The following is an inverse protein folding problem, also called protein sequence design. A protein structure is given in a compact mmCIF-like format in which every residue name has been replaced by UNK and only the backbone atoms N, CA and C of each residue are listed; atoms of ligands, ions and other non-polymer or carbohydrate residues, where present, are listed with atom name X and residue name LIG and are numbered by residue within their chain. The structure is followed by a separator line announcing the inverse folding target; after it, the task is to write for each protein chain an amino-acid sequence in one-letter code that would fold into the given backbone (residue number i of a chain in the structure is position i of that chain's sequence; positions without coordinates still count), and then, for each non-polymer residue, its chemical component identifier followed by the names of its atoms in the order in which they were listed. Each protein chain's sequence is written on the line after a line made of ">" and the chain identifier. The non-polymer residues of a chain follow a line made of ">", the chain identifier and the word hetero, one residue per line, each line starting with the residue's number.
data_IF_932152865262
#
_entry.id   IF_932152865262
#
_cell.length_a   1.000
_cell.length_b   1.000
_cell.length_c   1.000
_cell.angle_alpha   90.00
_cell.angle_beta   90.00
_cell.angle_gamma   90.00
#
_symmetry.space_group_name_H-M   'P 1'
#
loop_
_entity.id
_entity.type
_entity.pdbx_description
1 polymer ?
#
# COMPACT_ATOMS: atom_id res chain seq x y z
N UNK A 1 -18.83 64.29 -55.23
CA UNK A 1 -19.50 62.67 -54.46
C UNK A 1 -18.06 62.14 -54.68
N UNK A 2 -17.49 62.17 -53.66
CA UNK A 2 -16.49 60.88 -53.44
C UNK A 2 -17.54 59.52 -53.16
N UNK A 3 -16.97 58.37 -53.96
CA UNK A 3 -17.69 57.16 -53.21
C UNK A 3 -16.94 56.09 -52.83
N UNK A 4 -17.20 56.09 -51.51
CA UNK A 4 -16.46 54.92 -50.57
C UNK A 4 -16.88 53.32 -50.99
N UNK A 5 -15.79 53.26 -52.13
CA UNK A 5 -16.18 51.31 -51.96
C UNK A 5 -15.79 50.55 -50.63
N UNK A 6 -16.62 50.54 -49.80
CA UNK A 6 -17.26 49.44 -48.84
C UNK A 6 -16.09 48.40 -49.24
N UNK A 7 -15.03 48.06 -49.11
CA UNK A 7 -14.49 46.55 -49.16
C UNK A 7 -14.64 45.66 -47.94
N UNK A 8 -15.42 44.83 -48.26
CA UNK A 8 -16.10 43.90 -47.15
C UNK A 8 -15.14 42.95 -47.16
N UNK A 9 -14.06 43.13 -45.59
CA UNK A 9 -13.10 42.07 -45.61
C UNK A 9 -13.84 40.47 -45.79
N UNK A 10 -12.75 39.64 -46.71
CA UNK A 10 -13.49 38.00 -46.68
C UNK A 10 -12.94 37.75 -45.31
N UNK A 11 -13.24 36.75 -44.00
CA UNK A 11 -12.40 36.24 -43.10
C UNK A 11 -12.86 34.07 -43.46
N UNK A 12 -11.68 34.09 -43.26
CA UNK A 12 -11.14 32.50 -43.83
C UNK A 12 -11.77 31.80 -42.84
N UNK A 13 -12.87 30.48 -42.89
CA UNK A 13 -12.83 29.53 -42.08
C UNK A 13 -12.01 29.53 -41.37
N UNK A 14 -11.67 29.41 -40.06
CA UNK A 14 -10.51 28.34 -39.11
C UNK A 14 -10.74 26.85 -39.36
N UNK A 15 -9.76 26.23 -40.28
CA UNK A 15 -9.28 25.17 -40.16
C UNK A 15 -8.39 24.12 -40.00
N UNK A 16 -8.00 23.19 -39.34
CA UNK A 16 -7.08 22.87 -39.17
C UNK A 16 -6.53 21.32 -39.83
N UNK A 17 -4.91 21.84 -39.95
CA UNK A 17 -4.23 20.56 -41.04
C UNK A 17 -4.56 19.59 -40.77
N UNK A 18 -4.33 18.74 -39.37
CA UNK A 18 -4.64 17.39 -38.82
C UNK A 18 -5.72 16.96 -37.65
N UNK A 19 -6.84 16.43 -38.02
CA UNK A 19 -8.20 16.44 -37.19
C UNK A 19 -7.98 14.95 -37.08
N UNK A 20 -8.63 14.98 -35.50
CA UNK A 20 -8.80 13.53 -35.33
C UNK A 20 -9.64 13.32 -35.47
N UNK A 21 -9.93 11.71 -36.25
CA UNK A 21 -11.13 11.37 -36.04
C UNK A 21 -12.41 11.38 -35.58
N UNK A 22 -12.27 11.00 -34.36
CA UNK A 22 -13.32 11.39 -33.32
C UNK A 22 -13.59 12.82 -33.19
N UNK A 23 -12.91 14.11 -33.24
CA UNK A 23 -13.44 14.95 -33.88
C UNK A 23 -14.32 14.91 -35.22
N UNK A 24 -14.54 14.44 -35.81
CA UNK A 24 -15.79 13.91 -37.44
C UNK A 24 -17.13 13.39 -36.64
N UNK A 25 -16.87 13.16 -35.58
CA UNK A 25 -18.09 12.57 -34.84
C UNK A 25 -19.38 13.73 -35.24
N UNK A 26 -20.51 13.06 -35.76
CA UNK A 26 -21.89 13.57 -36.16
C UNK A 26 -22.14 13.91 -34.74
N UNK A 27 -22.52 15.09 -34.08
CA UNK A 27 -23.63 15.87 -33.20
C UNK A 27 -24.67 16.55 -33.96
N UNK A 28 -26.05 16.46 -33.24
CA UNK A 28 -27.40 17.14 -34.42
C UNK A 28 -26.91 18.68 -34.38
N UNK A 29 -26.09 19.14 -33.18
CA UNK A 29 -26.33 20.64 -32.77
C UNK A 29 -24.54 21.01 -33.30
N UNK A 30 -23.94 20.04 -33.91
CA UNK A 30 -22.17 20.72 -33.76
C UNK A 30 -21.86 20.98 -32.99
N UNK A 31 -22.20 20.67 -31.67
CA UNK A 31 -21.77 20.89 -30.43
C UNK A 31 -20.93 19.88 -29.29
N UNK A 32 -20.37 20.14 -28.10
CA UNK A 32 -19.87 18.88 -27.37
C UNK A 32 -21.47 18.62 -27.08
N UNK A 33 -21.54 17.17 -26.74
CA UNK A 33 -22.58 16.26 -26.39
C UNK A 33 -23.04 16.28 -24.61
N UNK A 34 -24.02 16.92 -24.22
CA UNK A 34 -24.04 16.62 -22.55
C UNK A 34 -23.70 14.92 -22.12
N UNK A 35 -22.64 15.07 -21.24
CA UNK A 35 -22.54 14.18 -20.48
C UNK A 35 -23.28 13.92 -19.07
N UNK A 36 -24.44 13.26 -18.95
CA UNK A 36 -25.53 13.25 -17.89
C UNK A 36 -24.31 12.33 -17.05
N UNK A 37 -24.59 12.83 -15.28
CA UNK A 37 -23.71 12.09 -14.26
C UNK A 37 -24.51 10.65 -14.28
N UNK A 38 -24.18 9.71 -13.78
CA UNK A 38 -24.53 8.40 -13.53
C UNK A 38 -25.29 8.41 -12.56
N UNK A 39 -26.50 7.67 -12.43
CA UNK A 39 -27.55 7.13 -11.40
C UNK A 39 -26.89 6.82 -9.97
N UNK A 40 -27.54 7.37 -8.91
CA UNK A 40 -26.82 7.20 -7.28
C UNK A 40 -26.64 5.71 -6.84
N UNK A 41 -27.01 4.64 -7.90
CA UNK A 41 -26.69 3.32 -8.09
C UNK A 41 -25.19 2.99 -7.81
N UNK A 42 -24.63 3.71 -8.65
CA UNK A 42 -23.01 3.72 -8.70
C UNK A 42 -22.47 4.39 -7.73
N UNK A 43 -22.73 5.25 -6.81
CA UNK A 43 -22.13 5.92 -5.99
C UNK A 43 -21.10 4.82 -4.95
N UNK A 44 -21.32 3.99 -4.96
CA UNK A 44 -20.84 2.77 -4.02
C UNK A 44 -20.66 1.43 -5.02
N UNK A 45 -19.84 0.56 -4.89
CA UNK A 45 -19.23 -0.84 -5.65
C UNK A 45 -19.87 -1.74 -4.97
N UNK A 46 -20.85 -2.26 -4.94
CA UNK A 46 -21.53 -3.50 -4.22
C UNK A 46 -22.11 -4.44 -5.52
N UNK A 47 -21.88 -6.08 -4.71
CA UNK A 47 -22.40 -7.03 -5.72
C UNK A 47 -22.98 -6.98 -6.49
N UNK A 48 -24.19 -5.86 -6.33
CA UNK A 48 -25.18 -5.69 -7.41
C UNK A 48 -25.03 -5.29 -8.70
N UNK A 49 -23.90 -4.28 -8.37
CA UNK A 49 -23.23 -3.20 -9.73
C UNK A 49 -21.77 -3.61 -10.20
N UNK A 50 -21.00 -4.30 -9.67
CA UNK A 50 -19.55 -4.75 -9.65
C UNK A 50 -19.79 -5.46 -11.31
N UNK A 51 -20.50 -6.40 -11.52
CA UNK A 51 -20.59 -7.12 -12.64
C UNK A 51 -21.29 -6.69 -13.76
N UNK A 52 -21.77 -5.36 -14.04
CA UNK A 52 -22.56 -4.71 -14.93
C UNK A 52 -21.61 -4.26 -15.99
N UNK A 53 -20.28 -4.00 -15.85
CA UNK A 53 -18.87 -4.31 -16.97
C UNK A 53 -19.19 -5.55 -17.69
N UNK A 54 -18.69 -6.64 -16.85
CA UNK A 54 -19.08 -8.15 -17.17
C UNK A 54 -19.86 -8.45 -18.24
N UNK A 55 -21.44 -7.89 -17.47
CA UNK A 55 -22.51 -8.30 -18.61
C UNK A 55 -22.67 -7.60 -19.61
N UNK A 56 -21.84 -6.40 -20.31
CA UNK A 56 -22.10 -5.49 -20.81
C UNK A 56 -21.40 -6.13 -22.29
N UNK A 57 -20.27 -6.55 -21.75
CA UNK A 57 -19.06 -6.74 -22.70
C UNK A 57 -19.75 -8.38 -23.23
N UNK A 58 -20.04 -8.86 -22.42
CA UNK A 58 -20.32 -10.49 -22.81
C UNK A 58 -21.38 -10.32 -23.52
N UNK A 59 -22.71 -9.41 -23.40
CA UNK A 59 -23.92 -9.29 -24.30
C UNK A 59 -23.20 -7.81 -25.78
N UNK A 60 -22.32 -7.62 -25.76
CA UNK A 60 -21.65 -7.22 -27.23
C UNK A 60 -21.02 -7.63 -27.88
N UNK A 61 -20.29 -8.53 -27.46
CA UNK A 61 -19.45 -9.93 -28.27
C UNK A 61 -20.29 -10.84 -28.24
N UNK A 62 -21.73 -10.95 -28.18
CA UNK A 62 -22.63 -11.72 -28.82
C UNK A 62 -23.55 -11.28 -29.40
N UNK A 63 -23.23 -10.02 -29.66
CA UNK A 63 -24.45 -9.30 -30.04
C UNK A 63 -24.78 -9.37 -31.66
N UNK A 64 -24.77 -8.32 -32.26
CA UNK A 64 -24.52 -7.61 -33.67
C UNK A 64 -23.16 -6.71 -34.27
N UNK A 65 -22.62 -7.05 -34.79
CA UNK A 65 -21.11 -6.25 -35.30
C UNK A 65 -21.33 -5.93 -36.63
N UNK A 66 -20.77 -4.60 -36.68
CA UNK A 66 -20.44 -3.52 -37.76
C UNK A 66 -21.73 -3.12 -38.28
N UNK A 67 -21.68 -2.16 -39.33
CA UNK A 67 -22.79 -1.68 -40.18
C UNK A 67 -23.61 -2.92 -40.56
N UNK A 68 -23.13 -3.74 -41.20
CA UNK A 68 -23.78 -4.57 -41.76
C UNK A 68 -24.58 -5.64 -40.31
N UNK A 69 -24.46 -5.51 -39.83
CA UNK A 69 -25.18 -5.92 -38.52
C UNK A 69 -24.94 -7.49 -38.43
N UNK A 70 -23.45 -7.85 -38.54
CA UNK A 70 -23.20 -9.21 -38.49
C UNK A 70 -23.25 -10.07 -37.12
N UNK A 71 -24.47 -10.90 -37.41
CA UNK A 71 -25.09 -12.00 -35.73
C UNK A 71 -23.19 -12.49 -35.23
N UNK A 72 -23.44 -12.19 -34.19
CA UNK A 72 -22.17 -13.65 -33.81
C UNK A 72 -23.23 -14.95 -33.50
N UNK A 73 -22.66 -16.10 -33.81
CA UNK A 73 -22.97 -17.03 -33.93
C UNK A 73 -23.00 -17.82 -32.63
N UNK A 74 -21.89 -17.84 -31.75
CA UNK A 74 -21.20 -17.94 -30.49
C UNK A 74 -22.28 -16.79 -29.04
N UNK A 75 -23.20 -16.88 -28.29
CA UNK A 75 -23.86 -16.49 -27.27
C UNK A 75 -22.87 -17.21 -26.02
N UNK A 76 -21.89 -16.03 -25.70
CA UNK A 76 -21.41 -16.20 -24.79
C UNK A 76 -22.18 -15.42 -23.17
N UNK A 77 -23.49 -14.92 -23.18
CA UNK A 77 -23.72 -14.30 -22.33
C UNK A 77 -24.16 -15.69 -21.49
N UNK A 78 -24.57 -16.69 -21.91
CA UNK A 78 -25.11 -18.20 -20.83
C UNK A 78 -24.09 -18.04 -20.01
N UNK A 79 -22.82 -17.71 -19.42
CA UNK A 79 -21.80 -17.97 -19.02
C UNK A 79 -21.64 -16.74 -17.83
N UNK A 80 -22.66 -15.90 -17.76
CA UNK A 80 -22.41 -14.27 -16.72
C UNK A 80 -22.86 -15.26 -15.76
N UNK A 81 -23.79 -15.84 -15.37
CA UNK A 81 -24.45 -16.49 -13.84
C UNK A 81 -23.59 -16.99 -13.42
N UNK A 82 -22.91 -18.14 -14.47
CA UNK A 82 -21.61 -18.90 -13.55
C UNK A 82 -20.14 -18.04 -13.39
N UNK A 83 -19.87 -16.90 -14.36
CA UNK A 83 -19.04 -16.35 -13.67
C UNK A 83 -18.90 -15.34 -12.38
N UNK A 84 -20.55 -15.26 -11.93
CA UNK A 84 -21.08 -14.46 -11.20
C UNK A 84 -20.97 -15.39 -10.00
N UNK A 85 -21.55 -16.23 -10.15
CA UNK A 85 -21.46 -17.29 -8.79
C UNK A 85 -20.03 -18.21 -8.43
N UNK A 86 -19.17 -17.91 -9.28
CA UNK A 86 -17.48 -17.69 -8.51
C UNK A 86 -17.07 -16.42 -8.19
N UNK A 87 -17.58 -15.59 -8.17
CA UNK A 87 -17.78 -14.31 -7.88
C UNK A 87 -16.57 -13.57 -8.49
N UNK A 88 -16.02 -14.29 -10.00
CA UNK A 88 -15.60 -12.84 -11.21
C UNK A 88 -16.31 -12.20 -12.09
N UNK A 89 -15.45 -10.55 -11.58
CA UNK A 89 -15.59 -9.58 -12.61
C UNK A 89 -14.97 -9.67 -13.44
N UNK A 90 -15.48 -8.72 -14.61
CA UNK A 90 -14.57 -8.33 -15.75
C UNK A 90 -12.95 -8.08 -15.41
N UNK A 91 -12.96 -7.00 -14.49
CA UNK A 91 -11.69 -6.62 -13.82
C UNK A 91 -10.84 -7.36 -13.13
N UNK A 92 -11.37 -8.56 -12.32
CA UNK A 92 -10.72 -9.47 -11.67
C UNK A 92 -10.24 -10.71 -13.03
N UNK A 93 -11.11 -10.72 -14.33
CA UNK A 93 -11.04 -11.63 -15.22
C UNK A 93 -9.71 -11.08 -16.07
N UNK A 94 -9.08 -10.18 -16.40
CA UNK A 94 -8.14 -9.92 -16.34
C UNK A 94 -6.38 -9.87 -15.52
N UNK A 95 -6.75 -10.04 -14.21
CA UNK A 95 -5.73 -10.51 -13.46
C UNK A 95 -5.61 -11.87 -13.24
N UNK A 96 -6.52 -12.67 -14.09
CA UNK A 96 -6.05 -14.09 -13.87
C UNK A 96 -4.96 -14.69 -15.00
N UNK A 97 -4.09 -15.30 -14.33
CA UNK A 97 -2.82 -15.98 -14.63
C UNK A 97 -3.63 -17.04 -16.24
N UNK A 98 -2.36 -16.94 -16.78
CA UNK A 98 -3.02 -18.20 -18.43
C UNK A 98 -3.51 -19.32 -17.90
N UNK A 99 -2.83 -19.78 -16.66
CA UNK A 99 -3.17 -21.28 -16.19
C UNK A 99 -4.40 -21.13 -15.53
N UNK A 100 -4.96 -20.56 -14.41
CA UNK A 100 -5.94 -20.06 -14.11
C UNK A 100 -7.08 -19.65 -15.42
N UNK A 101 -6.65 -19.22 -16.33
CA UNK A 101 -7.84 -18.67 -17.82
C UNK A 101 -8.42 -20.27 -18.17
N UNK A 102 -7.13 -21.29 -18.43
CA UNK A 102 -7.46 -22.52 -18.87
C UNK A 102 -7.95 -23.24 -18.16
N UNK A 103 -7.99 -23.31 -16.40
CA UNK A 103 -9.14 -23.76 -15.53
C UNK A 103 -10.46 -23.22 -15.20
N UNK A 104 -10.64 -21.65 -15.46
CA UNK A 104 -11.92 -21.41 -15.79
C UNK A 104 -12.33 -21.39 -17.10
N UNK A 105 -11.65 -22.05 -18.22
CA UNK A 105 -12.59 -22.10 -19.24
C UNK A 105 -12.35 -23.31 -19.61
N UNK A 106 -11.65 -24.54 -18.53
CA UNK A 106 -11.83 -26.04 -19.07
C UNK A 106 -12.96 -26.59 -17.60
N UNK A 107 -12.69 -25.96 -16.80
CA UNK A 107 -13.26 -26.92 -15.93
C UNK A 107 -14.53 -26.29 -15.36
N UNK A 108 -14.76 -24.70 -15.51
CA UNK A 108 -15.83 -23.91 -14.27
C UNK A 108 -16.72 -23.51 -15.93
N UNK A 109 -16.78 -23.51 -16.49
CA UNK A 109 -17.02 -22.41 -17.67
C UNK A 109 -17.72 -23.16 -18.94
N UNK A 110 -16.63 -24.25 -18.66
CA UNK A 110 -16.54 -25.41 -19.57
C UNK A 110 -16.64 -24.73 -21.44
N UNK A 111 -15.96 -23.75 -21.95
CA UNK A 111 -16.14 -23.27 -22.99
C UNK A 111 -15.75 -24.25 -24.16
N UNK A 112 -16.67 -23.71 -25.38
CA UNK A 112 -16.40 -24.57 -26.87
C UNK A 112 -14.96 -23.42 -26.80
N UNK A 113 -14.25 -23.78 -28.33
CA UNK A 113 -13.00 -23.56 -28.63
C UNK A 113 -13.39 -22.16 -29.88
N UNK A 114 -14.48 -22.04 -29.68
CA UNK A 114 -15.14 -20.82 -30.81
C UNK A 114 -15.12 -20.09 -29.68
N UNK A 115 -16.23 -20.37 -28.63
CA UNK A 115 -16.54 -18.90 -27.35
C UNK A 115 -14.98 -19.12 -27.12
N UNK A 116 -14.28 -19.51 -26.66
CA UNK A 116 -12.91 -18.87 -26.40
C UNK A 116 -12.67 -18.08 -27.60
N UNK A 117 -12.85 -18.38 -28.38
CA UNK A 117 -12.31 -17.30 -29.70
C UNK A 117 -12.51 -16.19 -29.39
N UNK A 118 -14.08 -16.00 -29.29
CA UNK A 118 -14.73 -15.19 -29.34
C UNK A 118 -14.65 -13.80 -27.94
N UNK A 119 -13.84 -14.56 -26.46
CA UNK A 119 -13.51 -13.97 -25.44
C UNK A 119 -12.10 -13.12 -25.49
N UNK A 120 -11.23 -14.26 -25.80
CA UNK A 120 -9.70 -14.00 -26.08
C UNK A 120 -9.51 -12.12 -26.30
N UNK A 121 -9.84 -11.76 -27.58
CA UNK A 121 -9.62 -10.39 -27.93
C UNK A 121 -9.81 -9.72 -27.05
N UNK A 122 -11.08 -9.96 -26.12
CA UNK A 122 -11.08 -8.86 -25.05
C UNK A 122 -10.13 -8.62 -24.13
N UNK A 123 -10.09 -10.03 -23.29
CA UNK A 123 -9.09 -10.59 -22.65
C UNK A 123 -7.71 -9.85 -23.00
N UNK A 124 -7.33 -10.39 -24.36
CA UNK A 124 -5.85 -10.07 -24.81
C UNK A 124 -5.85 -8.68 -24.43
N UNK A 125 -6.46 -7.82 -25.13
CA UNK A 125 -6.18 -6.17 -25.12
C UNK A 125 -6.48 -5.21 -23.71
N UNK A 126 -7.27 -5.94 -22.89
CA UNK A 126 -7.09 -5.90 -21.46
C UNK A 126 -8.66 -4.31 -21.25
N UNK A 127 -9.58 -4.87 -21.77
CA UNK A 127 -10.84 -3.94 -22.18
C UNK A 127 -10.31 -3.08 -20.93
N UNK A 128 -10.64 -1.57 -20.85
CA UNK A 128 -10.68 -0.83 -19.35
C UNK A 128 -11.95 -1.29 -18.57
N UNK A 129 -13.14 -1.77 -19.04
CA UNK A 129 -14.31 -2.47 -18.60
C UNK A 129 -14.70 -1.17 -17.73
N UNK A 130 -14.62 0.37 -17.70
CA UNK A 130 -15.33 1.20 -17.02
C UNK A 130 -16.67 1.95 -17.51
N UNK A 131 -17.76 2.02 -16.74
CA UNK A 131 -18.87 2.43 -17.62
C UNK A 131 -18.75 3.93 -17.68
N UNK A 132 -18.66 4.26 -18.54
CA UNK A 132 -18.75 5.98 -19.00
C UNK A 132 -20.43 6.68 -18.90
N UNK A 133 -19.92 7.79 -18.67
CA UNK A 133 -20.89 8.76 -18.98
C UNK A 133 -21.41 9.01 -20.46
N UNK A 134 -22.69 9.00 -20.50
CA UNK A 134 -23.59 8.75 -21.51
C UNK A 134 -24.52 10.11 -21.64
N UNK A 135 -25.29 10.70 -22.83
CA UNK A 135 -26.66 11.63 -22.65
C UNK A 135 -27.29 10.81 -21.92
N UNK A 136 -27.73 9.48 -21.52
CA UNK A 136 -28.66 9.06 -20.93
C UNK A 136 -28.21 9.02 -19.51
N UNK A 137 -28.86 8.95 -18.22
CA UNK A 137 -28.84 8.50 -17.16
C UNK A 137 -28.47 6.70 -16.93
N UNK A 138 -29.01 5.98 -17.28
CA UNK A 138 -28.41 4.85 -17.52
C UNK A 138 -27.75 4.19 -18.74
N UNK A 139 -26.50 4.67 -18.17
CA UNK A 139 -25.28 4.32 -19.46
C UNK A 139 -25.11 2.56 -19.96
N UNK A 140 -24.89 1.95 -20.96
CA UNK A 140 -23.99 1.37 -21.59
C UNK A 140 -23.31 1.16 -22.13
N UNK A 141 -22.76 2.22 -22.25
CA UNK A 141 -21.63 2.84 -22.32
C UNK A 141 -20.08 2.40 -21.85
N UNK A 142 -19.21 1.45 -22.50
CA UNK A 142 -17.83 1.12 -21.45
C UNK A 142 -17.08 1.56 -22.44
N UNK A 143 -15.96 1.81 -21.41
CA UNK A 143 -14.85 1.81 -22.02
C UNK A 143 -13.84 0.64 -22.47
N UNK A 144 -13.85 0.91 -24.17
CA UNK A 144 -12.94 -0.22 -24.62
C UNK A 144 -11.39 0.07 -25.04
N UNK A 145 -11.18 0.99 -24.36
CA UNK A 145 -9.54 1.49 -24.30
C UNK A 145 -8.58 0.61 -23.67
N UNK A 146 -7.12 -0.19 -24.36
CA UNK A 146 -6.33 -1.06 -23.84
C UNK A 146 -6.16 -0.76 -22.29
N UNK A 147 -6.17 -1.54 -21.74
CA UNK A 147 -5.60 -1.57 -20.13
C UNK A 147 -4.67 -2.18 -19.74
N UNK A 148 -3.73 -0.74 -18.86
CA UNK A 148 -2.25 -0.78 -18.81
C UNK A 148 -2.24 -1.38 -17.22
N UNK A 149 -1.10 -2.34 -16.90
CA UNK A 149 -0.94 -3.38 -15.34
C UNK A 149 -0.49 -1.66 -14.52
N UNK A 150 0.28 -0.69 -15.02
CA UNK A 150 -0.12 0.87 -13.66
C UNK A 150 -1.23 1.08 -12.90
N UNK A 151 -2.10 0.75 -13.78
CA UNK A 151 -3.58 1.20 -13.53
C UNK A 151 -4.33 0.36 -13.31
N UNK A 152 -3.98 -0.81 -13.30
CA UNK A 152 -4.81 -2.12 -12.30
C UNK A 152 -5.75 -2.51 -13.38
N UNK A 153 -5.08 -2.62 -15.09
CA UNK A 153 -5.61 -2.69 -16.25
C UNK A 153 -7.06 -1.99 -16.39
N UNK A 154 -6.72 -0.80 -16.10
CA UNK A 154 -7.62 0.54 -16.48
C UNK A 154 -6.63 1.08 -17.74
N UNK A 155 -7.33 2.47 -18.43
CA UNK A 155 -6.48 2.68 -19.38
C UNK A 155 -5.46 4.13 -18.65
N UNK A 156 -5.65 4.39 -17.86
CA UNK A 156 -5.38 5.70 -17.33
C UNK A 156 -6.49 6.99 -17.68
N UNK A 157 -6.91 7.35 -18.75
CA UNK A 157 -7.36 7.87 -19.43
C UNK A 157 -8.93 8.74 -19.02
N UNK A 158 -9.18 9.79 -18.95
CA UNK A 158 -10.27 10.00 -17.97
C UNK A 158 -10.52 9.80 -16.72
N UNK A 159 -9.49 9.73 -15.59
CA UNK A 159 -9.48 9.42 -14.65
C UNK A 159 -9.88 7.72 -14.23
N UNK A 160 -9.70 7.04 -15.51
CA UNK A 160 -9.55 5.36 -15.24
C UNK A 160 -8.73 4.95 -14.71
N UNK A 161 -8.45 5.45 -13.04
CA UNK A 161 -7.07 5.12 -12.46
C UNK A 161 -7.41 3.54 -11.92
N UNK A 162 -6.35 2.92 -10.95
CA UNK A 162 -6.89 1.79 -9.87
C UNK A 162 -8.17 2.15 -9.06
N UNK A 163 -9.08 1.15 -8.68
CA UNK A 163 -10.54 0.40 -8.33
C UNK A 163 -11.74 1.50 -9.02
N UNK A 164 -11.17 2.22 -9.80
CA UNK A 164 -12.30 2.72 -10.83
C UNK A 164 -13.11 2.10 -11.68
N UNK A 165 -14.68 1.89 -10.97
CA UNK A 165 -15.95 1.03 -12.26
C UNK A 165 -16.57 1.94 -12.65
N UNK A 166 -16.83 3.12 -11.88
CA UNK A 166 -18.22 4.01 -13.22
C UNK A 166 -17.28 5.28 -13.30
N UNK A 167 -17.25 6.47 -14.00
CA UNK A 167 -16.97 7.40 -14.50
C UNK A 167 -17.57 8.43 -13.84
N UNK A 168 -16.57 8.66 -12.70
CA UNK A 168 -16.96 10.10 -12.20
C UNK A 168 -17.56 9.74 -10.98
N UNK A 169 -17.59 8.49 -10.30
CA UNK A 169 -18.11 8.23 -8.54
C UNK A 169 -16.79 7.68 -8.29
N UNK A 170 -17.02 7.21 -6.70
CA UNK A 170 -15.83 6.93 -5.79
C UNK A 170 -15.27 5.93 -6.49
N UNK A 171 -13.88 5.49 -6.12
CA UNK A 171 -12.93 4.03 -6.16
C UNK A 171 -13.84 3.38 -5.47
N UNK A 172 -13.99 2.32 -5.85
CA UNK A 172 -14.22 0.67 -5.45
C UNK A 172 -13.10 0.71 -3.74
N UNK A 173 -14.04 0.23 -2.53
CA UNK A 173 -13.08 0.19 -1.57
C UNK A 173 -12.59 -0.73 -1.55
N UNK A 174 -10.82 -0.43 -1.92
CA UNK A 174 -10.58 -1.74 -1.98
C UNK A 174 -10.46 -3.38 -0.51
N UNK A 175 -10.72 -3.09 0.27
CA UNK A 175 -10.83 -4.01 1.64
C UNK A 175 -12.40 -4.41 0.97
N UNK A 176 -12.92 -3.98 0.67
CA UNK A 176 -14.43 -4.22 0.20
C UNK A 176 -14.45 -5.66 -1.09
N UNK A 177 -13.86 -4.99 -2.25
CA UNK A 177 -13.29 -5.65 -3.50
C UNK A 177 -12.94 -7.10 -2.78
N UNK A 178 -11.43 -7.14 -1.52
CA UNK A 178 -10.68 -8.08 -1.58
C UNK A 178 -11.64 -8.88 -0.91
N UNK A 179 -12.73 -8.77 -0.07
CA UNK A 179 -13.41 -9.66 0.75
C UNK A 179 -14.20 -10.33 -0.78
N UNK A 180 -14.52 -9.66 -1.88
CA UNK A 180 -15.23 -9.77 -3.05
C UNK A 180 -14.12 -10.94 -3.77
N UNK A 181 -12.74 -10.73 -3.58
CA UNK A 181 -11.81 -11.39 -4.56
C UNK A 181 -11.62 -12.61 -4.31
N UNK A 182 -12.44 -12.92 -3.29
CA UNK A 182 -12.31 -14.70 -3.15
C UNK A 182 -12.88 -15.81 -3.99
N UNK A 183 -11.97 -16.20 -5.41
CA UNK A 183 -12.13 -16.80 -6.61
C UNK A 183 -11.95 -18.09 -5.82
N UNK A 184 -12.81 -19.19 -6.24
CA UNK A 184 -12.65 -20.62 -5.51
C UNK A 184 -11.26 -21.13 -6.47
N UNK A 185 -10.92 -20.79 -7.74
CA UNK A 185 -9.75 -20.75 -8.34
C UNK A 185 -8.31 -20.61 -7.99
N UNK A 186 -8.41 -19.31 -6.69
CA UNK A 186 -7.35 -19.65 -6.46
C UNK A 186 -7.00 -19.85 -4.83
N UNK A 187 -8.01 -20.65 -4.39
CA UNK A 187 -7.71 -21.44 -3.52
C UNK A 187 -7.51 -23.15 -3.24
N UNK A 188 -6.85 -23.51 -2.97
CA UNK A 188 -6.16 -24.66 -2.76
C UNK A 188 -5.68 -25.49 -1.81
N UNK A 189 -6.11 -26.46 -1.07
CA UNK A 189 -5.82 -27.41 -0.61
C UNK A 189 -4.81 -28.13 -0.75
N UNK A 190 -3.42 -27.92 0.10
CA UNK A 190 -2.19 -28.56 -0.33
C UNK A 190 -1.70 -28.86 1.38
N UNK A 191 -1.83 -30.08 1.64
CA UNK A 191 -1.19 -30.77 3.02
C UNK A 191 -2.25 -30.73 4.14
N UNK A 192 -2.94 -30.97 4.14
CA UNK A 192 -3.97 -30.44 4.84
C UNK A 192 -4.38 -29.12 5.18
N UNK A 193 -3.95 -28.33 4.42
CA UNK A 193 -3.89 -26.76 4.86
C UNK A 193 -4.48 -25.63 3.68
N UNK A 194 -5.47 -25.14 3.58
CA UNK A 194 -5.87 -24.29 2.40
C UNK A 194 -5.03 -23.54 2.21
N UNK A 195 -4.56 -23.02 0.68
CA UNK A 195 -3.50 -22.10 0.89
C UNK A 195 -4.32 -21.05 0.00
N UNK A 196 -4.42 -19.70 -0.07
CA UNK A 196 -4.38 -18.74 -1.27
C UNK A 196 -3.47 -18.17 -1.67
N UNK A 197 -3.37 -18.44 -3.33
CA UNK A 197 -1.97 -17.63 -4.02
C UNK A 197 -2.86 -16.71 -4.26
N UNK A 198 -1.60 -15.58 -4.18
CA UNK A 198 -1.77 -13.96 -4.82
C UNK A 198 -0.60 -14.25 -6.26
N UNK A 199 -1.15 -13.05 -7.41
CA UNK A 199 -0.44 -12.91 -8.09
C UNK A 199 0.76 -11.42 -8.27
N UNK A 200 -0.42 -10.73 -7.57
CA UNK A 200 0.45 -9.03 -7.27
C UNK A 200 -0.26 -9.08 -5.72
N UNK A 201 0.53 -8.68 -4.54
CA UNK A 201 -0.03 -8.18 -3.35
C UNK A 201 -0.29 -6.36 -3.88
N UNK A 202 -1.24 -6.24 -3.13
CA UNK A 202 -1.61 -4.75 -3.14
C UNK A 202 -0.88 -3.84 -1.93
N UNK A 203 0.37 -3.29 -2.03
CA UNK A 203 1.11 -2.95 -1.08
C UNK A 203 0.58 -1.27 -1.13
N UNK A 204 -0.28 -0.82 -1.70
CA UNK A 204 -1.12 0.55 -1.66
C UNK A 204 -1.67 0.45 -0.01
N UNK A 205 -1.25 0.83 0.49
CA UNK A 205 -1.75 1.42 2.28
C UNK A 205 -2.78 2.03 2.04
N UNK A 206 -4.03 1.46 2.12
CA UNK A 206 -5.38 1.84 2.81
C UNK A 206 -5.31 2.61 4.35
N UNK A 207 -4.54 3.46 4.66
CA UNK A 207 -4.48 4.02 5.64
C UNK A 207 -3.39 5.45 5.97
N UNK A 208 -4.86 6.38 5.86
CA UNK A 208 -4.85 7.76 6.77
C UNK A 208 -3.77 8.75 6.42
N UNK A 209 -3.40 8.97 5.12
CA UNK A 209 -2.61 10.08 4.44
C UNK A 209 -3.76 11.04 4.02
N UNK A 210 -4.87 11.66 4.91
CA UNK A 210 -5.46 12.44 4.15
C UNK A 210 -5.46 13.93 5.34
N UNK A 211 -4.04 13.74 6.38
CA UNK A 211 -3.89 15.23 6.97
C UNK A 211 -2.39 15.45 6.33
N UNK A 212 -1.59 16.45 6.18
CA UNK A 212 -0.26 17.24 5.90
C UNK A 212 0.77 16.85 7.44
N UNK A 213 1.40 16.33 7.05
CA UNK A 213 2.44 16.32 7.63
C UNK A 213 3.21 17.53 8.03
N UNK A 214 2.72 18.66 8.63
CA UNK A 214 2.95 20.14 8.67
C UNK A 214 3.04 20.21 10.09
N UNK A 215 4.44 19.84 10.77
CA UNK A 215 4.38 20.27 12.68
C UNK A 215 3.68 21.86 12.28
N UNK A 216 2.55 21.83 13.48
CA UNK A 216 2.25 23.22 13.95
C UNK A 216 3.28 23.84 14.40
N UNK A 217 4.23 24.45 13.39
CA UNK A 217 5.70 25.20 14.01
C UNK A 217 5.11 26.10 15.27
N UNK A 218 5.81 25.50 16.39
CA UNK A 218 6.07 26.31 17.70
C UNK A 218 7.67 26.71 17.43
N UNK A 219 8.17 28.25 17.07
CA UNK A 219 9.29 28.64 17.23
C UNK A 219 9.99 28.41 17.78
N UNK A 220 11.56 28.05 17.28
CA UNK A 220 12.58 27.24 17.61
C UNK A 220 13.00 28.48 18.45
N UNK A 221 13.51 28.01 20.11
CA UNK A 221 13.73 28.88 21.12
C UNK A 221 15.56 29.45 20.47
N UNK A 222 15.85 30.70 20.57
CA UNK A 222 17.11 31.16 19.92
C UNK A 222 18.21 30.24 20.82
N UNK A 223 17.83 29.70 21.70
CA UNK A 223 19.02 28.41 22.91
C UNK A 223 18.47 27.86 23.51
N UNK A 224 18.04 27.02 22.57
CA UNK A 224 17.75 25.39 23.23
C UNK A 224 18.61 24.69 24.12
N UNK A 225 17.83 23.71 25.31
CA UNK A 225 18.57 23.38 26.39
C UNK A 225 19.16 22.31 25.90
N UNK A 226 18.44 21.29 25.38
CA UNK A 226 18.50 20.17 24.84
C UNK A 226 18.83 20.26 23.04
N UNK A 227 19.57 19.34 22.53
CA UNK A 227 20.08 18.72 21.29
C UNK A 227 19.34 17.64 20.76
N UNK A 228 18.10 17.20 19.78
CA UNK A 228 17.51 16.17 19.55
C UNK A 228 18.40 15.67 18.13
N UNK A 229 19.06 14.63 17.65
CA UNK A 229 19.98 14.33 17.15
C UNK A 229 18.99 12.37 16.11
N UNK A 230 18.99 12.43 15.06
CA UNK A 230 18.18 11.28 14.58
C UNK A 230 19.46 10.34 14.64
N UNK A 231 19.69 9.39 14.58
CA UNK A 231 20.31 7.89 14.61
C UNK A 231 19.95 7.15 13.43
N UNK A 232 18.84 6.80 13.14
CA UNK A 232 18.22 6.05 11.98
C UNK A 232 17.25 5.19 12.60
N UNK A 233 16.68 4.58 11.49
CA UNK A 233 15.56 3.50 11.63
C UNK A 233 16.02 2.31 11.15
N UNK A 234 15.98 1.11 12.12
CA UNK A 234 16.19 -0.25 12.13
C UNK A 234 14.78 -0.31 11.67
N UNK A 235 15.07 -1.32 10.10
CA UNK A 235 13.62 -2.13 9.97
C UNK A 235 14.19 -3.73 9.63
N UNK A 236 12.57 -4.04 10.59
CA UNK A 236 13.18 -5.77 11.12
C UNK A 236 12.00 -6.29 10.37
N UNK A 237 12.45 -6.41 8.56
CA UNK A 237 11.56 -6.90 7.72
C UNK A 237 13.34 -7.64 7.05
N UNK A 238 12.88 -8.93 5.82
CA UNK A 238 13.70 -9.71 5.51
C UNK A 238 13.97 -8.50 4.13
N UNK A 239 15.57 -8.68 3.50
CA UNK A 239 15.55 -7.36 2.73
C UNK A 239 14.68 -8.08 1.63
N UNK A 240 14.87 -9.16 0.73
CA UNK A 240 14.24 -10.23 -0.43
C UNK A 240 12.44 -10.12 -0.02
N UNK A 241 11.87 -9.30 1.20
CA UNK A 241 10.68 -8.84 1.46
C UNK A 241 10.17 -7.98 0.33
N UNK A 242 8.95 -8.57 -0.60
CA UNK A 242 8.56 -7.68 -1.85
C UNK A 242 7.69 -6.48 -0.93
N UNK A 243 7.57 -5.98 -0.11
CA UNK A 243 7.13 -4.69 0.93
C UNK A 243 8.70 -4.11 0.86
N UNK A 244 9.69 -3.98 0.91
CA UNK A 244 11.14 -3.13 1.06
C UNK A 244 11.11 -2.17 -0.08
N UNK A 245 11.03 -2.54 -1.32
CA UNK A 245 11.50 -1.46 -2.10
C UNK A 245 10.00 -0.39 -2.15
N UNK A 246 8.75 -0.78 -2.49
CA UNK A 246 8.21 0.30 -2.51
C UNK A 246 8.09 0.99 -1.29
N UNK A 247 7.65 0.44 0.11
CA UNK A 247 7.58 1.20 1.11
C UNK A 247 8.60 1.83 2.32
N UNK A 248 10.13 1.36 1.84
CA UNK A 248 11.50 1.39 2.47
C UNK A 248 12.44 2.44 1.61
N UNK A 249 12.82 1.66 0.05
CA UNK A 249 14.00 2.64 -0.89
C UNK A 249 12.81 3.38 -1.34
N UNK A 250 11.51 3.21 -2.66
CA UNK A 250 11.40 4.77 -2.86
C UNK A 250 10.64 5.45 -2.04
N UNK A 251 9.92 5.21 -0.84
CA UNK A 251 9.45 5.80 0.00
C UNK A 251 10.16 6.13 1.46
N UNK A 252 11.73 6.47 0.88
CA UNK A 252 12.77 6.71 1.83
C UNK A 252 13.26 8.33 2.38
N UNK A 253 12.30 8.79 1.51
CA UNK A 253 12.29 10.51 1.41
C UNK A 253 10.67 10.88 2.81
N UNK A 254 10.12 10.07 2.66
CA UNK A 254 8.75 10.06 3.60
C UNK A 254 9.22 9.31 4.98
N UNK A 255 9.89 8.44 4.43
CA UNK A 255 10.91 8.28 6.71
C UNK A 255 11.30 9.28 7.10
N UNK A 256 12.63 9.64 5.97
CA UNK A 256 12.56 10.53 7.01
C UNK A 256 12.42 12.29 7.25
N UNK A 257 11.29 12.25 6.50
CA UNK A 257 10.37 13.69 6.86
C UNK A 257 9.39 12.50 8.47
N UNK A 258 9.12 11.95 8.43
CA UNK A 258 8.44 11.05 9.62
C UNK A 258 9.23 11.17 10.64
N UNK A 259 10.44 10.75 10.29
CA UNK A 259 12.15 11.26 11.59
C UNK A 259 12.46 12.41 11.80
N UNK A 260 12.14 13.56 10.91
CA UNK A 260 12.09 14.83 11.05
C UNK A 260 11.20 15.37 12.24
N UNK A 261 9.78 15.05 11.58
CA UNK A 261 8.16 15.57 12.54
C UNK A 261 8.65 14.57 13.92
N UNK A 262 9.11 13.52 14.00
CA UNK A 262 8.95 12.61 15.38
C UNK A 262 10.42 13.51 16.15
N UNK A 263 11.30 13.98 15.66
CA UNK A 263 12.92 14.37 16.36
C UNK A 263 12.05 15.86 16.87
N UNK A 264 11.33 16.88 16.11
CA UNK A 264 10.92 18.00 16.58
C UNK A 264 9.88 17.76 17.51
N UNK A 265 8.59 16.92 17.45
CA UNK A 265 7.95 16.68 18.68
C UNK A 265 8.37 16.53 20.05
N UNK A 266 9.63 15.07 19.95
CA UNK A 266 10.63 15.01 21.53
C UNK A 266 10.98 16.41 21.60
N UNK A 267 12.08 17.13 20.75
CA UNK A 267 12.39 18.12 20.99
C UNK A 267 11.64 19.43 21.82
N UNK A 268 10.37 19.15 21.28
CA UNK A 268 9.57 20.57 21.89
C UNK A 268 8.64 19.69 23.26
N UNK A 269 8.98 18.23 23.76
CA UNK A 269 8.37 17.72 24.71
C UNK A 269 9.22 18.13 25.66
N UNK A 270 11.25 18.16 25.51
CA UNK A 270 12.05 18.20 26.46
C UNK A 270 11.82 19.90 26.58
N UNK A 271 12.33 20.87 25.81
CA UNK A 271 12.26 22.01 25.77
C UNK A 271 11.06 22.57 27.05
N UNK A 272 9.76 21.75 27.00
CA UNK A 272 8.16 22.20 27.74
C UNK A 272 8.56 21.58 29.20
N UNK A 273 9.06 20.27 29.07
CA UNK A 273 8.58 19.94 30.47
C UNK A 273 10.07 19.42 30.98
N UNK A 274 11.09 18.95 30.05
CA UNK A 274 12.25 18.38 31.31
C UNK A 274 12.86 18.96 31.75
N UNK A 275 13.62 18.11 32.65
CA UNK A 275 14.79 18.93 33.78
C UNK A 275 16.13 18.39 33.15
N UNK A 276 17.37 19.16 32.65
CA UNK A 276 18.28 18.43 32.84
C UNK A 276 18.96 17.80 33.51
N UNK A 277 19.76 16.48 33.12
CA UNK A 277 20.67 16.08 34.08
C UNK A 277 22.30 15.82 33.70
N UNK A 278 22.92 15.14 34.52
CA UNK A 278 24.18 14.96 34.14
C UNK A 278 23.94 13.83 32.66
N UNK A 279 24.91 14.27 31.82
CA UNK A 279 25.28 13.72 30.71
C UNK A 279 25.11 12.53 30.34
N UNK A 280 23.99 11.39 29.12
CA UNK A 280 24.09 9.82 28.96
C UNK A 280 25.58 9.56 28.36
N UNK A 281 25.81 8.81 28.48
CA UNK A 281 27.19 8.14 28.41
C UNK A 281 27.14 7.51 27.15
N UNK A 282 28.19 7.69 26.03
CA UNK A 282 27.89 7.12 24.90
C UNK A 282 27.68 5.67 24.44
N UNK A 283 28.27 4.61 25.45
CA UNK A 283 28.49 3.52 25.93
C UNK A 283 26.99 3.13 26.43
N UNK A 284 26.87 1.68 26.06
CA UNK A 284 25.74 1.00 26.71
C UNK A 284 26.29 -0.16 26.97
N UNK A 285 25.92 -0.20 28.52
CA UNK A 285 26.20 -1.34 29.69
C UNK A 285 25.23 -2.26 29.06
N UNK A 286 25.60 -3.42 29.16
CA UNK A 286 25.37 -5.16 29.05
C UNK A 286 23.49 -4.67 29.60
N UNK A 287 22.54 -5.09 29.34
CA UNK A 287 21.41 -4.96 29.26
C UNK A 287 20.55 -3.96 29.73
N UNK A 288 21.32 -2.70 29.39
CA UNK A 288 20.39 -1.08 29.35
C UNK A 288 19.47 -1.01 27.89
N UNK A 289 19.49 -2.07 27.54
CA UNK A 289 18.51 -1.93 26.10
C UNK A 289 17.17 -2.88 26.41
N UNK A 290 17.08 -3.37 27.41
CA UNK A 290 16.23 -4.35 27.70
C UNK A 290 16.45 -6.45 27.02
N UNK A 291 15.55 -6.85 27.32
CA UNK A 291 15.64 -8.36 26.46
C UNK A 291 15.67 -7.56 24.41
N UNK A 292 16.20 -8.50 23.89
CA UNK A 292 16.31 -8.46 23.05
C UNK A 292 14.22 -9.15 22.25
N UNK A 293 14.23 -8.34 21.19
CA UNK A 293 13.09 -8.60 20.37
C UNK A 293 13.52 -9.93 19.90
N UNK A 294 12.17 -10.95 20.30
CA UNK A 294 11.86 -12.05 19.84
C UNK A 294 11.45 -12.10 17.90
N UNK A 295 12.36 -12.26 17.27
CA UNK A 295 11.89 -11.53 16.08
C UNK A 295 10.68 -12.66 15.55
N UNK A 296 10.74 -14.20 16.10
CA UNK A 296 10.01 -14.92 15.69
C UNK A 296 7.96 -14.47 16.14
N UNK A 297 8.17 -13.63 16.72
CA UNK A 297 6.89 -13.12 17.15
C UNK A 297 6.03 -12.41 15.83
N UNK A 298 6.93 -11.67 15.30
CA UNK A 298 6.63 -10.81 14.10
C UNK A 298 6.20 -11.54 12.55
N UNK A 299 6.55 -12.72 12.53
CA UNK A 299 6.59 -14.00 11.58
C UNK A 299 5.18 -14.27 11.91
N UNK A 300 4.96 -14.46 13.19
CA UNK A 300 3.40 -15.12 13.92
C UNK A 300 2.57 -14.34 13.94
N UNK A 301 2.44 -13.07 13.90
CA UNK A 301 1.44 -12.23 14.06
C UNK A 301 1.00 -12.17 12.83
N UNK A 302 0.84 -12.54 11.54
CA UNK A 302 0.29 -12.86 10.45
C UNK A 302 -0.41 -13.90 10.51
N UNK A 303 -0.51 -15.07 11.33
CA UNK A 303 -0.86 -15.98 11.47
C UNK A 303 -2.47 -16.18 12.53
N UNK A 304 -3.42 -16.04 11.73
CA UNK A 304 -4.75 -16.88 12.51
C UNK A 304 -4.33 -17.77 13.74
N UNK A 305 -4.50 -17.24 15.14
CA UNK A 305 -4.79 -18.52 15.86
C UNK A 305 -5.91 -18.92 16.69
N UNK A 306 -6.80 -20.41 16.02
CA UNK A 306 -7.96 -20.30 16.44
C UNK A 306 -7.76 -20.79 17.87
N UNK A 307 -8.37 -20.08 18.84
CA UNK A 307 -8.87 -20.78 20.05
C UNK A 307 -9.76 -21.93 19.88
N UNK A 308 -9.16 -22.81 20.35
CA UNK A 308 -9.89 -24.74 20.05
C UNK A 308 -10.72 -24.73 21.30
N UNK A 309 -11.58 -24.40 21.55
CA UNK A 309 -13.21 -24.85 22.23
C UNK A 309 -12.88 -26.22 22.33
N UNK A 310 -12.01 -26.29 23.61
CA UNK A 310 -11.69 -27.92 24.47
C UNK A 310 -11.64 -29.27 23.51
N UNK A 311 -10.16 -29.74 23.65
CA UNK A 311 -10.18 -31.12 24.31
C UNK A 311 -9.84 -32.40 23.01
N UNK A 312 -9.32 -31.91 21.75
CA UNK A 312 -8.51 -32.70 21.10
C UNK A 312 -6.99 -32.20 20.95
N UNK A 313 -6.31 -32.84 21.32
CA UNK A 313 -5.16 -32.78 21.50
C UNK A 313 -4.25 -33.24 19.83
N UNK A 314 -4.71 -32.93 18.77
CA UNK A 314 -4.33 -33.40 17.30
C UNK A 314 -4.64 -32.44 16.18
N UNK A 315 -5.89 -31.71 16.30
CA UNK A 315 -6.17 -30.74 15.29
C UNK A 315 -4.99 -29.35 15.87
N UNK A 316 -3.70 -29.15 14.94
CA UNK A 316 -3.24 -27.81 14.73
C UNK A 316 -4.44 -26.85 14.25
N UNK A 317 -4.67 -26.08 14.71
CA UNK A 317 -5.63 -25.10 13.71
C UNK A 317 -5.44 -24.87 12.66
N UNK A 318 -6.56 -24.95 11.24
CA UNK A 318 -5.97 -24.41 10.43
C UNK A 318 -5.53 -23.38 10.28
N UNK A 319 -4.38 -23.33 9.71
CA UNK A 319 -2.96 -21.96 9.24
C UNK A 319 -3.21 -21.83 8.18
N UNK A 320 -3.90 -20.74 7.74
CA UNK A 320 -3.74 -20.14 6.44
C UNK A 320 -2.64 -19.24 6.03
N UNK A 321 -1.98 -20.21 5.30
CA UNK A 321 -0.40 -19.44 4.90
C UNK A 321 -0.89 -18.60 3.19
N UNK A 322 -0.46 -17.75 3.27
CA UNK A 322 -0.26 -16.73 2.12
C UNK A 322 0.93 -17.40 1.26
N UNK A 323 0.92 -17.10 -0.40
CA UNK A 323 2.33 -17.49 -0.77
C UNK A 323 2.03 -16.66 -2.02
N UNK A 324 3.02 -16.23 -2.66
CA UNK A 324 3.59 -15.69 -3.92
C UNK A 324 4.29 -16.61 -5.10
N UNK A 325 3.79 -16.36 -5.87
CA UNK A 325 4.61 -16.56 -6.92
C UNK A 325 6.09 -15.94 -7.44
N UNK A 326 7.06 -16.82 -7.22
CA UNK A 326 8.51 -15.96 -7.66
C UNK A 326 8.51 -15.51 -9.34
N UNK A 327 8.90 -14.87 -9.71
CA UNK A 327 9.74 -14.21 -10.85
C UNK A 327 9.91 -15.49 -11.97
N UNK A 328 10.51 -16.85 -11.44
CA UNK A 328 10.75 -18.25 -11.99
C UNK A 328 9.84 -19.20 -11.64
N UNK A 329 8.12 -18.62 -11.39
CA UNK A 329 7.20 -19.41 -11.16
C UNK A 329 7.11 -20.40 -10.25
N UNK A 330 7.96 -20.21 -9.55
CA UNK A 330 8.20 -21.41 -7.83
C UNK A 330 7.30 -20.81 -6.84
N UNK A 331 6.59 -21.07 -6.00
CA UNK A 331 5.68 -20.84 -4.70
C UNK A 331 6.43 -20.42 -3.77
N UNK A 332 6.45 -19.25 -3.24
CA UNK A 332 7.61 -18.82 -1.89
C UNK A 332 6.49 -17.85 -0.96
N UNK A 333 6.95 -18.43 0.21
CA UNK A 333 6.10 -18.03 1.31
C UNK A 333 5.84 -16.19 1.10
N UNK A 334 4.70 -15.56 1.14
CA UNK A 334 4.57 -14.19 1.56
C UNK A 334 5.40 -13.25 2.19
N UNK A 335 6.02 -14.15 3.39
CA UNK A 335 6.81 -13.73 4.75
C UNK A 335 7.94 -14.50 4.61
N UNK A 336 9.04 -14.27 4.89
CA UNK A 336 10.00 -14.32 4.86
C UNK A 336 10.37 -13.87 6.39
N UNK A 337 11.07 -14.99 7.49
CA UNK A 337 11.52 -14.82 8.44
C UNK A 337 12.48 -13.40 8.33
N UNK A 338 12.56 -12.42 9.32
CA UNK A 338 13.33 -11.28 9.31
C UNK A 338 14.63 -11.95 9.49
N UNK A 339 15.84 -11.10 9.25
CA UNK A 339 17.61 -11.77 9.38
C UNK A 339 17.59 -11.16 11.17
N UNK A 340 18.31 -12.09 11.64
CA UNK A 340 18.02 -12.41 13.50
C UNK A 340 19.04 -11.08 13.45
N UNK A 341 18.40 -9.76 14.23
CA UNK A 341 19.30 -9.09 14.49
C UNK A 341 20.73 -9.82 15.20
N UNK A 342 21.81 -9.37 15.49
CA UNK A 342 23.07 -9.50 15.90
C UNK A 342 23.20 -8.58 17.11
N UNK A 343 23.31 -9.08 18.08
CA UNK A 343 24.18 -8.70 19.53
C UNK A 343 25.04 -8.78 20.22
N UNK A 344 25.39 -8.14 20.74
CA UNK A 344 27.05 -8.43 21.69
C UNK A 344 26.93 -7.78 23.14
N UNK A 345 26.59 -8.35 23.69
CA UNK A 345 26.65 -8.26 25.33
C UNK A 345 24.76 -7.63 25.75
N UNK A 346 24.19 -7.95 24.72
CA UNK A 346 22.82 -7.49 24.73
C UNK A 346 22.73 -5.89 24.25
N UNK A 347 23.16 -5.83 23.44
CA UNK A 347 23.28 -4.52 22.33
C UNK A 347 23.06 -4.43 20.81
N UNK A 348 22.52 -4.54 20.42
CA UNK A 348 22.54 -4.39 18.84
C UNK A 348 23.70 -3.90 18.09
N UNK A 349 24.16 -4.50 17.34
CA UNK A 349 26.08 -4.51 16.79
C UNK A 349 25.62 -2.99 15.71
N UNK A 350 24.51 -2.71 15.20
CA UNK A 350 24.30 -1.70 13.93
C UNK A 350 24.49 -0.31 14.87
N UNK A 351 24.51 -0.36 16.32
CA UNK A 351 23.80 1.25 16.62
C UNK A 351 25.42 1.51 17.26
N UNK A 352 25.79 2.94 16.70
CA UNK A 352 27.05 3.62 16.82
C UNK A 352 27.24 4.08 18.18
N UNK A 353 26.52 4.07 19.08
CA UNK A 353 26.38 4.62 20.43
C UNK A 353 24.94 4.29 21.28
N UNK A 354 24.51 5.08 22.36
CA UNK A 354 23.55 4.81 23.23
C UNK A 354 22.58 5.82 22.75
N UNK A 355 21.52 5.28 22.47
CA UNK A 355 20.44 6.39 21.98
C UNK A 355 19.68 6.67 23.54
N UNK A 356 18.93 7.52 23.07
CA UNK A 356 18.20 8.33 24.16
C UNK A 356 16.52 7.60 24.52
N UNK A 357 16.27 7.69 23.31
CA UNK A 357 14.81 7.29 22.90
C UNK A 357 14.78 6.55 21.67
N UNK A 358 14.19 5.64 21.96
CA UNK A 358 13.48 4.65 21.18
C UNK A 358 12.37 4.64 20.84
N UNK A 359 11.95 4.81 19.68
CA UNK A 359 10.36 4.86 18.95
C UNK A 359 10.44 3.57 18.54
N UNK A 360 9.56 2.50 19.03
CA UNK A 360 9.46 1.20 18.28
C UNK A 360 7.98 0.70 17.86
N UNK A 361 8.17 -0.01 16.60
CA UNK A 361 6.59 -0.35 16.10
C UNK A 361 6.82 -1.47 16.01
N UNK A 362 5.60 -2.22 15.94
CA UNK A 362 5.80 -3.91 16.67
C UNK A 362 4.50 -4.21 16.04
N UNK A 363 4.29 -5.88 15.34
CA UNK A 363 2.98 -6.12 15.24
C UNK A 363 2.00 -6.78 16.20
N UNK A 364 0.73 -6.14 16.40
CA UNK A 364 -0.03 -6.83 17.35
C UNK A 364 -0.45 -7.77 16.84
N UNK A 365 -0.12 -9.40 17.26
CA UNK A 365 -0.60 -10.40 17.01
C UNK A 365 -2.17 -10.89 17.28
N UNK A 366 -2.95 -11.28 16.09
CA UNK A 366 -4.71 -11.02 16.01
C UNK A 366 -4.92 -12.39 16.41
N UNK A 367 -5.40 -12.52 17.88
CA UNK A 367 -5.97 -13.43 18.61
C UNK A 367 -7.56 -13.47 18.27
N UNK A 368 -8.07 -14.45 17.42
CA UNK A 368 -9.60 -14.32 17.28
C UNK A 368 -10.49 -15.39 17.78
N UNK A 369 -11.31 -15.34 18.76
CA UNK A 369 -12.49 -16.43 19.25
C UNK A 369 -13.27 -16.54 18.26
N UNK A 370 -14.15 -16.06 17.17
CA UNK A 370 -15.43 -16.13 16.47
C UNK A 370 -14.92 -16.43 15.16
N UNK A 371 -15.85 -18.01 14.11
CA UNK A 371 -15.75 -18.29 13.19
C UNK A 371 -16.15 -16.96 11.98
N UNK A 372 -17.36 -16.09 12.67
CA UNK A 372 -18.03 -15.26 11.70
C UNK A 372 -17.69 -14.14 11.34
N UNK A 373 -16.45 -13.51 12.16
CA UNK A 373 -15.86 -12.63 11.67
C UNK A 373 -14.40 -12.64 10.52
N UNK A 374 -14.62 -14.31 10.78
CA UNK A 374 -13.47 -14.59 9.34
C UNK A 374 -13.65 -13.81 8.26
N UNK A 375 -14.62 -13.58 7.90
CA UNK A 375 -15.07 -13.68 6.10
C UNK A 375 -14.80 -11.71 5.76
N UNK A 376 -14.70 -11.49 7.05
CA UNK A 376 -15.25 -9.85 6.41
C UNK A 376 -13.75 -9.19 6.73
N UNK A 377 -13.02 -9.13 7.40
CA UNK A 377 -11.55 -8.29 7.60
C UNK A 377 -10.39 -8.70 7.34
N UNK A 378 -9.80 -8.44 6.21
CA UNK A 378 -8.77 -8.46 5.86
C UNK A 378 -7.63 -8.55 7.12
N UNK A 379 -6.39 -9.72 6.81
CA UNK A 379 -5.94 -9.35 8.32
C UNK A 379 -4.66 -8.10 8.07
N UNK A 380 -5.25 -7.19 8.02
CA UNK A 380 -4.17 -5.80 8.27
C UNK A 380 -3.55 -6.17 9.54
N UNK A 381 -2.21 -5.66 9.36
CA UNK A 381 -1.08 -5.87 10.58
C UNK A 381 -1.64 -4.62 11.04
N UNK A 382 -2.23 -4.55 12.88
CA UNK A 382 -2.40 -3.69 13.31
C UNK A 382 -0.70 -3.00 14.42
N UNK A 383 -0.42 -2.09 13.91
CA UNK A 383 1.18 -1.49 14.53
C UNK A 383 0.92 -1.08 15.77
N UNK A 384 1.44 -1.44 16.81
CA UNK A 384 1.53 -1.17 18.08
C UNK A 384 2.81 -0.10 18.36
N UNK A 385 2.49 1.39 18.62
CA UNK A 385 3.87 2.06 18.74
C UNK A 385 4.13 2.03 20.03
N UNK A 386 5.39 2.13 20.54
CA UNK A 386 5.51 2.18 22.06
C UNK A 386 7.14 3.35 22.16
N UNK A 387 7.26 3.76 23.08
CA UNK A 387 8.11 4.74 23.19
C UNK A 387 9.15 4.56 24.51
N UNK A 388 10.57 4.02 24.22
CA UNK A 388 11.67 3.81 25.55
C UNK A 388 12.23 4.81 25.72
N UNK A 389 12.28 5.37 27.29
CA UNK A 389 13.38 6.28 27.50
C UNK A 389 14.84 5.45 28.04
N UNK A 390 16.06 6.08 27.92
CA UNK A 390 17.10 5.27 28.08
C UNK A 390 17.11 5.71 30.11
N UNK A 391 17.73 4.90 30.92
CA UNK A 391 17.55 5.32 32.63
C UNK A 391 18.59 6.17 32.73
N UNK A 392 19.53 6.49 32.01
CA UNK A 392 20.23 7.45 32.07
C UNK A 392 20.43 8.83 31.12
N UNK A 393 19.39 9.02 30.59
CA UNK A 393 19.42 10.20 29.61
C UNK A 393 19.57 11.30 30.32
N UNK A 394 20.21 12.39 29.76
CA UNK A 394 20.32 13.57 30.06
C UNK A 394 19.40 14.60 30.26
N UNK A 395 17.68 13.64 30.77
CA UNK A 395 16.93 14.75 31.05
C UNK A 395 16.18 13.79 32.31
N UNK A 396 14.91 14.25 32.53
CA UNK A 396 14.02 13.42 32.51
C UNK A 396 12.39 14.41 33.10
N UNK A 397 11.56 13.78 33.00
CA UNK A 397 10.29 14.30 33.11
C UNK A 397 9.32 14.60 34.49
N UNK A 398 8.93 14.88 35.10
CA UNK A 398 8.12 14.66 36.41
C UNK A 398 7.08 13.71 36.11
N UNK A 399 6.59 12.80 36.92
CA UNK A 399 5.68 11.09 36.96
C UNK A 399 4.71 11.65 35.82
N UNK A 400 3.63 13.05 35.82
CA UNK A 400 2.57 13.68 35.10
C UNK A 400 2.82 14.02 33.97
N UNK A 401 3.71 14.38 33.89
CA UNK A 401 4.38 14.88 32.38
C UNK A 401 5.75 13.74 31.45
N UNK A 402 5.32 12.59 32.61
CA UNK A 402 6.73 11.86 31.28
C UNK A 402 5.11 10.81 30.55
N UNK A 403 4.10 10.74 31.31
CA UNK A 403 3.38 9.75 30.86
C UNK A 403 2.63 10.56 29.82
N UNK A 404 2.19 12.45 29.76
CA UNK A 404 1.81 13.00 28.97
C UNK A 404 2.67 13.08 27.70
N UNK A 405 3.88 13.24 28.19
CA UNK A 405 4.75 13.19 26.89
C UNK A 405 5.09 12.25 25.93
N UNK A 406 5.29 10.78 26.16
CA UNK A 406 5.60 10.04 25.85
C UNK A 406 3.97 9.42 25.62
N UNK A 407 2.92 9.76 25.37
CA UNK A 407 1.30 9.42 24.76
C UNK A 407 1.59 10.93 23.29
N UNK A 408 1.89 11.92 23.91
CA UNK A 408 2.04 12.86 22.76
C UNK A 408 3.11 12.28 21.38
N UNK A 409 4.19 11.88 21.95
CA UNK A 409 5.39 11.37 20.82
C UNK A 409 4.90 9.94 20.23
N UNK A 410 3.94 9.16 20.83
CA UNK A 410 3.50 7.81 19.87
C UNK A 410 2.91 8.08 19.21
N UNK A 411 1.90 9.68 19.66
CA UNK A 411 0.61 9.68 18.61
C UNK A 411 0.86 10.09 17.73
N UNK A 412 1.99 11.32 17.30
CA UNK A 412 2.80 12.01 16.74
C UNK A 412 3.45 10.18 15.37
N UNK A 413 4.24 9.77 16.19
CA UNK A 413 4.70 8.52 15.74
C UNK A 413 3.63 6.96 15.13
N UNK A 414 2.84 7.53 15.51
CA UNK A 414 1.63 6.43 15.16
C UNK A 414 1.36 7.14 13.42
N UNK A 415 1.61 7.92 13.40
CA UNK A 415 1.16 8.64 12.31
C UNK A 415 2.12 8.08 10.71
N UNK A 416 2.44 6.78 10.89
CA UNK A 416 3.18 6.42 10.40
C UNK A 416 2.90 6.54 8.65
N UNK A 417 3.87 6.61 7.86
CA UNK A 417 3.82 6.39 6.40
C UNK A 417 3.53 4.91 5.84
N UNK A 418 3.67 3.64 6.26
CA UNK A 418 3.74 2.54 5.64
C UNK A 418 3.71 1.29 6.87
N UNK A 419 2.52 0.39 7.27
CA UNK A 419 2.44 -0.77 8.24
C UNK A 419 4.08 -1.55 8.14
N UNK A 420 5.01 -1.04 8.68
CA UNK A 420 6.34 -2.00 8.84
C UNK A 420 6.67 -2.20 10.12
N UNK A 421 7.15 -3.41 10.88
CA UNK A 421 7.69 -3.12 12.03
C UNK A 421 9.23 -2.10 11.68
N UNK A 422 9.49 -1.19 12.87
CA UNK A 422 10.71 -0.40 12.78
C UNK A 422 10.90 -0.18 14.27
N UNK A 423 12.35 0.19 14.60
CA UNK A 423 12.66 1.02 15.43
C UNK A 423 13.56 2.46 14.82
N UNK A 424 13.39 3.42 15.80
CA UNK A 424 13.27 4.28 15.40
C UNK A 424 14.40 4.97 16.43
N UNK A 425 15.73 5.16 16.27
CA UNK A 425 16.46 5.83 17.37
C UNK A 425 17.46 7.53 17.43
N UNK A 426 16.74 7.67 18.58
CA UNK A 426 16.95 9.07 18.63
C UNK A 426 18.12 9.63 20.08
N UNK A 427 18.94 10.21 19.84
CA UNK A 427 19.70 10.66 20.57
C UNK A 427 19.62 12.42 21.52
N UNK A 428 20.07 12.41 22.64
CA UNK A 428 19.47 13.27 22.99
C UNK A 428 20.72 13.68 23.59
N UNK A 429 21.16 14.95 24.01
CA UNK A 429 22.15 15.88 24.39
C UNK A 429 21.88 17.02 25.01
N UNK A 430 22.83 17.69 26.31
CA UNK A 430 22.64 19.32 26.37
C UNK A 430 23.30 19.98 25.86
N UNK A 431 23.08 21.26 25.24
CA UNK A 431 23.57 22.02 24.61
C UNK A 431 24.68 22.48 25.21
N UNK A 432 25.09 22.44 26.37
CA UNK A 432 26.38 22.55 27.51
C UNK A 432 27.41 21.71 27.13
N UNK A 433 27.15 20.08 27.38
CA UNK A 433 27.65 19.24 26.62
C UNK A 433 28.80 19.90 25.34
N UNK A 434 27.74 20.50 24.48
CA UNK A 434 28.60 20.51 22.77
C UNK A 434 29.16 21.65 22.98
N UNK A 435 29.36 22.51 24.01
CA UNK A 435 29.77 23.41 24.03
C UNK A 435 31.42 23.25 25.25
N UNK A 436 31.39 22.16 26.09
CA UNK A 436 32.02 22.02 27.02
C UNK A 436 33.20 21.32 26.68
N UNK A 437 32.63 20.46 25.74
CA UNK A 437 33.35 19.13 25.20
C UNK A 437 33.22 18.38 24.07
N UNK A 438 33.89 19.54 22.99
CA UNK A 438 33.89 19.45 21.46
C UNK A 438 34.25 17.83 20.87
N UNK A 439 35.58 17.73 21.28
CA UNK A 439 36.01 16.15 21.47
C UNK A 439 35.00 14.88 21.44
N UNK A 440 33.93 15.11 22.09
CA UNK A 440 32.81 14.20 21.99
C UNK A 440 31.90 14.20 20.79
N UNK A 441 31.30 15.28 20.99
CA UNK A 441 30.85 15.96 19.44
C UNK A 441 31.22 15.45 18.04
N UNK A 442 32.62 15.41 17.97
CA UNK A 442 33.15 14.59 16.83
C UNK A 442 33.71 12.81 17.15
N UNK A 443 33.75 12.46 17.88
CA UNK A 443 34.10 11.19 18.45
C UNK A 443 32.37 10.56 18.12
N UNK A 444 31.12 11.50 18.10
CA UNK A 444 29.73 10.48 17.91
C UNK A 444 29.85 10.87 16.21
N UNK A 445 30.03 12.00 15.54
CA UNK A 445 29.90 12.06 14.15
C UNK A 445 30.96 11.15 13.85
N UNK A 446 32.07 10.75 14.28
CA UNK A 446 33.05 9.83 13.69
C UNK A 446 32.54 8.22 13.64
N UNK A 447 31.75 7.60 15.05
CA UNK A 447 30.91 6.55 15.14
C UNK A 447 30.01 6.38 14.51
N UNK A 448 29.07 7.53 13.75
CA UNK A 448 27.77 7.26 13.30
C UNK A 448 27.97 7.66 11.65
N UNK A 449 29.52 8.00 11.28
CA UNK A 449 29.80 8.35 9.97
C UNK A 449 29.96 6.43 9.55
N UNK A 450 30.71 6.16 10.30
CA UNK A 450 31.34 4.54 10.59
C UNK A 450 30.06 3.63 10.63
N UNK A 451 29.22 3.77 11.12
CA UNK A 451 28.11 2.87 10.65
C UNK A 451 26.88 3.24 10.05
N UNK A 452 27.18 4.49 9.48
CA UNK A 452 25.82 5.00 8.17
C UNK A 452 25.23 4.42 6.99
N UNK A 453 26.45 3.00 6.95
CA UNK A 453 25.35 2.54 5.95
C UNK A 453 24.80 1.12 6.29
N UNK A 454 24.39 1.32 7.76
CA UNK A 454 22.90 0.03 8.57
C UNK A 454 22.12 0.78 8.63
N UNK A 455 22.06 2.44 8.43
CA UNK A 455 20.62 3.32 8.18
C UNK A 455 20.30 3.59 6.94
N UNK A 456 21.24 3.52 5.78
CA UNK A 456 20.65 4.01 4.68
C UNK A 456 19.63 3.36 3.65
N UNK A 457 18.34 3.84 3.76
CA UNK A 457 17.16 3.95 3.45
C UNK A 457 17.02 3.29 2.05
N UNK A 458 17.82 3.87 0.78
CA UNK A 458 17.67 3.71 -0.37
C UNK A 458 18.83 2.92 -0.98
N UNK A 459 19.37 2.14 -0.12
CA UNK A 459 20.29 1.34 -0.38
C UNK A 459 19.92 -0.15 0.93
N UNK A 460 18.68 -0.33 1.64
CA UNK A 460 18.11 -1.46 2.66
C UNK A 460 18.68 -2.57 2.05
N UNK A 461 18.89 -3.10 1.02
CA UNK A 461 19.26 -4.34 0.61
C UNK A 461 20.38 -4.67 0.40
N UNK A 462 21.35 -3.55 0.36
CA UNK A 462 22.67 -3.83 -0.13
C UNK A 462 23.40 -4.21 1.35
N UNK A 463 22.68 -3.04 2.35
CA UNK A 463 23.15 -2.90 3.28
C UNK A 463 23.18 -4.25 4.27
N UNK A 464 22.01 -5.20 4.60
CA UNK A 464 21.86 -6.07 4.68
C UNK A 464 22.24 -7.35 4.44
N UNK A 465 22.06 -7.49 2.84
CA UNK A 465 22.80 -8.78 2.12
C UNK A 465 24.53 -9.01 2.32
N UNK A 466 25.01 -7.83 2.73
CA UNK A 466 26.80 -8.03 3.17
C UNK A 466 27.09 -8.40 4.52
N UNK A 467 25.79 -8.51 5.16
CA UNK A 467 26.14 -8.76 6.47
C UNK A 467 25.66 -10.57 6.74
N UNK A 468 25.42 -10.93 5.65
CA UNK A 468 25.00 -12.61 5.59
C UNK A 468 25.58 -13.16 5.38
N UNK A 469 27.13 -12.66 4.55
CA UNK A 469 27.87 -13.62 4.43
C UNK A 469 29.22 -13.15 5.19
N UNK A 470 28.87 -12.15 6.75
CA UNK A 470 30.13 -12.38 7.40
C UNK A 470 29.61 -12.53 8.83
#
# INVERSE_FOLDING_TARGET
>A
MRWSLALRKVTRVPTRSVVLADALRYHPRYSVPRKMVLSNSFNTVDEKNRFLSLRLILEKLSGNVGRRQYRMMCDITRHFERLKEEGIDWHELKWLNRTELMDLFDNILSLSRTERAVLLPAIEAKICGVLRRSDTRHSTSICVNQGVAEHGWRCGLYGHTNDVYFEGKAKANPTVLQIYHRSSVRSVERSGVRVEVRTAPDFSVVGRFSHPLSPRVWSTPENPVFQVSTIGYEFRVHPEDPRVVPQIEAAAREWELHAAVTQQVVWEMLEMYAVERNPQPLELKSGEMGAPDCPSLYSSAFTVRHESISGSSDEQGAVTEQRMISTDGHEVPWFKEPLTQKFEGGIPVILPFAPSIVVKSSFRQVTRTFPVDVERQLLQPVVDVTCFVHPQACFWWSEEDEERCLNHIVEYAKRIPYALPFNLYLRVDTTKDFRDAPSRVEEMEKRLAEKSHYFNLRRFRESTAANSEK
#
